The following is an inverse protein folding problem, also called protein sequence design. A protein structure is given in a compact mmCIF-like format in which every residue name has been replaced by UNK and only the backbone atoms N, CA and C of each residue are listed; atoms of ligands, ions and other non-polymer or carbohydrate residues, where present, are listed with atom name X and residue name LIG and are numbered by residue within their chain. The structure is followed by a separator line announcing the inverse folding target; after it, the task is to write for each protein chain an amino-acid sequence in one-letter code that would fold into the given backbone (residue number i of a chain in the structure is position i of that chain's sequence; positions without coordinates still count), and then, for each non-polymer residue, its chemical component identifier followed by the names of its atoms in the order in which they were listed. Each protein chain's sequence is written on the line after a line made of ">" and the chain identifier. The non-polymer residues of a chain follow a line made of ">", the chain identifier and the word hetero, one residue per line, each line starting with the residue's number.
data_IF_244904107130
#
_entry.id   IF_244904107130
#
_cell.length_a   1.000
_cell.length_b   1.000
_cell.length_c   1.000
_cell.angle_alpha   90.00
_cell.angle_beta   90.00
_cell.angle_gamma   90.00
#
_symmetry.space_group_name_H-M   'P 1'
#
loop_
_entity.id
_entity.type
_entity.pdbx_description
1 polymer ?
#
# COMPACT_ATOMS: atom_id res chain seq x y z
N UNK A 1 10.25 2.21 -20.53
CA UNK A 1 10.09 1.04 -20.94
C UNK A 1 9.39 1.38 -21.83
N UNK A 2 9.15 1.07 -23.57
CA UNK A 2 8.02 1.71 -24.15
C UNK A 2 6.88 0.44 -23.77
N UNK A 3 5.71 1.65 -23.89
CA UNK A 3 4.38 0.77 -23.21
C UNK A 3 3.32 -0.20 -24.34
N UNK A 4 4.29 0.84 -25.88
CA UNK A 4 3.60 0.41 -26.69
C UNK A 4 3.16 -1.61 -27.15
N UNK A 5 2.10 -1.23 -27.49
CA UNK A 5 1.51 -3.03 -27.74
C UNK A 5 1.71 -3.69 -26.14
N UNK A 6 1.83 -3.21 -25.03
CA UNK A 6 1.12 -3.82 -23.88
C UNK A 6 0.27 -3.77 -23.35
N UNK A 7 0.32 -4.92 -22.36
CA UNK A 7 -0.96 -5.15 -21.83
C UNK A 7 -1.42 -5.05 -20.05
N UNK A 8 -1.85 -3.54 -19.81
CA UNK A 8 -1.56 -3.85 -18.03
C UNK A 8 -2.69 -4.37 -17.74
N UNK A 9 -2.73 -5.03 -16.21
CA UNK A 9 -3.93 -6.06 -15.12
C UNK A 9 -3.77 -4.83 -13.92
N UNK A 10 -4.65 -4.63 -13.67
CA UNK A 10 -4.93 -4.16 -12.17
C UNK A 10 -5.97 -4.38 -11.32
N UNK A 11 -6.02 -5.73 -10.69
CA UNK A 11 -6.57 -6.28 -9.66
C UNK A 11 -6.88 -5.54 -8.28
N UNK A 12 -8.38 -5.32 -7.75
CA UNK A 12 -8.65 -4.34 -7.28
C UNK A 12 -8.52 -2.84 -7.58
N UNK A 13 -8.64 -2.54 -9.19
CA UNK A 13 -8.52 -1.48 -10.12
C UNK A 13 -9.37 -0.81 -9.54
N UNK A 14 -10.35 -0.86 -9.45
CA UNK A 14 -11.75 0.25 -9.02
C UNK A 14 -11.61 0.79 -7.21
N UNK A 15 -10.56 0.27 -6.53
CA UNK A 15 -10.02 1.81 -5.11
C UNK A 15 -9.21 2.52 -5.75
N UNK A 16 -8.46 3.11 -5.06
CA UNK A 16 -8.09 4.35 -4.86
C UNK A 16 -7.01 4.16 -5.39
N UNK A 17 -5.90 2.64 -5.49
CA UNK A 17 -4.71 3.05 -5.81
C UNK A 17 -5.15 2.91 -7.10
N UNK A 18 -5.34 1.92 -7.92
CA UNK A 18 -5.93 1.46 -8.67
C UNK A 18 -6.90 2.63 -9.88
N UNK A 19 -7.16 3.31 -9.59
CA UNK A 19 -7.81 4.86 -9.68
C UNK A 19 -6.19 5.62 -10.15
N UNK A 20 -5.59 6.07 -9.03
CA UNK A 20 -4.48 6.80 -9.18
C UNK A 20 -3.06 6.18 -10.57
N UNK A 21 -3.24 5.20 -9.80
CA UNK A 21 -2.34 4.54 -11.14
C UNK A 21 -2.76 4.31 -12.70
N UNK A 22 -3.97 4.42 -12.62
CA UNK A 22 -4.31 4.59 -13.81
C UNK A 22 -4.53 5.99 -14.62
N UNK A 23 -4.37 6.84 -13.49
CA UNK A 23 -4.28 8.13 -14.69
C UNK A 23 -2.86 8.48 -15.04
N UNK A 24 -1.83 7.56 -14.03
CA UNK A 24 -0.58 7.79 -14.49
C UNK A 24 -0.45 7.02 -15.50
N UNK A 25 -0.87 5.69 -15.94
CA UNK A 25 -0.97 5.22 -17.49
C UNK A 25 -2.10 5.56 -18.03
N UNK A 26 -3.19 6.39 -18.19
CA UNK A 26 -3.92 6.96 -19.64
C UNK A 26 -3.49 7.63 -20.53
N UNK A 27 -2.29 8.72 -20.53
CA UNK A 27 -1.66 9.34 -21.30
C UNK A 27 -0.09 8.82 -21.61
N UNK A 28 -0.43 7.26 -21.44
CA UNK A 28 1.18 6.70 -22.28
C UNK A 28 0.66 6.10 -23.49
N UNK A 29 1.77 5.13 -24.04
CA UNK A 29 1.48 4.13 -25.36
C UNK A 29 0.57 2.79 -25.18
N UNK A 30 0.37 2.85 -23.86
CA UNK A 30 -0.39 1.35 -23.63
C UNK A 30 -1.15 0.66 -24.49
N UNK A 31 -1.39 -0.19 -24.74
CA UNK A 31 -2.86 -0.38 -25.69
C UNK A 31 -3.82 -0.79 -24.89
N UNK A 32 -3.68 -1.56 -23.67
CA UNK A 32 -4.85 -1.77 -22.95
C UNK A 32 -4.31 -2.13 -21.76
N UNK A 33 -5.72 -1.33 -20.64
CA UNK A 33 -5.53 -1.34 -19.30
C UNK A 33 -6.49 -2.05 -18.85
N UNK A 34 -6.42 -3.09 -18.02
CA UNK A 34 -7.40 -4.28 -17.37
C UNK A 34 -7.58 -3.52 -16.64
N UNK A 35 -8.89 -3.67 -15.85
CA UNK A 35 -9.39 -3.46 -14.88
C UNK A 35 -10.32 -4.41 -13.72
N UNK A 36 -9.78 -5.25 -13.21
CA UNK A 36 -10.13 -6.49 -12.47
C UNK A 36 -10.77 -6.19 -11.06
N UNK A 37 -12.09 -6.63 -11.09
CA UNK A 37 -12.81 -6.10 -9.52
C UNK A 37 -13.57 -7.16 -9.42
N UNK A 38 -14.58 -6.64 -8.75
CA UNK A 38 -16.24 -7.48 -8.25
C UNK A 38 -17.35 -6.89 -8.78
N UNK A 39 -16.90 -5.13 -8.14
CA UNK A 39 -17.79 -3.95 -8.08
C UNK A 39 -18.55 -3.53 -9.82
N UNK A 40 -19.46 -4.30 -9.88
CA UNK A 40 -19.96 -4.00 -11.33
C UNK A 40 -20.01 -2.33 -11.10
N UNK A 41 -20.77 -2.09 -10.05
CA UNK A 41 -21.31 -0.67 -10.37
C UNK A 41 -19.75 0.31 -10.68
N UNK A 42 -18.75 0.12 -9.62
CA UNK A 42 -17.62 1.21 -9.36
C UNK A 42 -16.99 0.72 -10.73
N UNK A 43 -16.60 -0.08 -11.56
CA UNK A 43 -16.61 -0.52 -12.90
C UNK A 43 -17.29 0.59 -14.06
N UNK A 44 -18.96 0.35 -13.94
CA UNK A 44 -19.35 1.21 -14.76
C UNK A 44 -19.34 2.58 -14.37
N UNK A 45 -19.39 2.85 -13.29
CA UNK A 45 -18.71 4.56 -13.29
C UNK A 45 -17.31 4.87 -13.63
N UNK A 46 -16.15 4.00 -13.63
CA UNK A 46 -15.18 4.26 -14.36
C UNK A 46 -15.32 3.92 -15.38
N UNK A 47 -15.76 3.60 -16.42
CA UNK A 47 -15.96 3.40 -17.63
C UNK A 47 -16.94 4.61 -17.84
N UNK A 48 -17.90 5.25 -17.68
CA UNK A 48 -18.28 6.25 -17.92
C UNK A 48 -17.36 7.38 -17.88
N UNK A 49 -17.43 7.57 -16.63
CA UNK A 49 -16.07 8.94 -16.23
C UNK A 49 -14.92 9.10 -17.41
N UNK A 50 -14.68 7.58 -17.45
CA UNK A 50 -13.08 7.78 -18.38
C UNK A 50 -13.29 8.07 -19.74
N UNK A 51 -14.41 7.08 -20.26
CA UNK A 51 -14.85 6.73 -21.59
C UNK A 51 -13.87 6.79 -22.75
N UNK A 52 -13.01 6.04 -22.36
CA UNK A 52 -11.44 5.75 -22.86
C UNK A 52 -11.22 4.36 -23.50
N UNK A 53 -10.93 4.25 -24.67
CA UNK A 53 -11.03 3.04 -25.79
C UNK A 53 -9.89 1.83 -24.87
N UNK A 54 -8.76 2.30 -24.33
CA UNK A 54 -8.20 1.92 -23.80
C UNK A 54 -8.26 0.55 -22.22
N UNK A 55 -9.49 1.33 -21.78
CA UNK A 55 -10.12 0.60 -20.64
C UNK A 55 -10.59 -0.29 -20.86
N UNK A 56 -11.03 -1.70 -20.40
CA UNK A 56 -11.19 -2.57 -20.74
C UNK A 56 -11.85 -3.15 -19.03
N UNK A 57 -12.95 -3.79 -18.50
CA UNK A 57 -13.33 -4.16 -17.03
C UNK A 57 -13.99 -5.10 -17.31
N UNK A 58 -12.93 -6.32 -16.50
CA UNK A 58 -12.99 -7.11 -16.19
C UNK A 58 -13.68 -7.92 -14.72
N UNK A 59 -15.06 -8.43 -14.68
CA UNK A 59 -15.78 -9.30 -13.83
C UNK A 59 -14.86 -10.38 -12.99
N UNK A 60 -14.65 -10.40 -11.77
CA UNK A 60 -13.94 -10.88 -11.49
C UNK A 60 -13.52 -11.17 -9.65
N UNK A 61 -12.82 -12.55 -9.26
CA UNK A 61 -12.38 -12.43 -7.92
C UNK A 61 -11.16 -13.26 -8.03
N UNK A 62 -10.06 -12.76 -7.05
CA UNK A 62 -8.42 -12.96 -7.21
C UNK A 62 -8.73 -14.52 -6.42
N UNK A 63 -10.02 -14.77 -5.41
CA UNK A 63 -10.00 -16.14 -4.88
C UNK A 63 -10.56 -17.27 -5.84
N UNK A 64 -10.63 -17.01 -7.05
CA UNK A 64 -11.07 -17.99 -8.53
C UNK A 64 -10.14 -17.63 -9.31
N UNK A 65 -9.14 -18.88 -9.05
CA UNK A 65 -8.19 -18.96 -9.95
C UNK A 65 -8.55 -19.18 -11.55
N UNK A 66 -9.44 -19.52 -12.36
CA UNK A 66 -10.43 -19.49 -13.51
C UNK A 66 -10.65 -18.06 -14.03
N UNK A 67 -11.39 -17.55 -12.97
CA UNK A 67 -11.43 -15.80 -13.00
C UNK A 67 -10.50 -15.02 -13.08
N UNK A 68 -9.43 -15.75 -12.49
CA UNK A 68 -8.22 -14.47 -12.60
C UNK A 68 -7.53 -14.69 -13.72
N UNK A 69 -7.49 -16.37 -14.42
CA UNK A 69 -6.96 -17.05 -15.28
C UNK A 69 -7.11 -16.10 -16.83
N UNK A 70 -8.40 -16.38 -16.60
CA UNK A 70 -9.18 -15.07 -17.73
C UNK A 70 -9.53 -14.06 -17.84
N UNK A 71 -8.47 -13.29 -17.02
CA UNK A 71 -8.17 -11.59 -17.18
C UNK A 71 -6.44 -11.74 -17.19
N UNK A 72 -5.66 -12.54 -16.84
CA UNK A 72 -4.82 -12.90 -17.28
C UNK A 72 -4.04 -13.47 -18.73
N UNK A 73 -4.62 -13.39 -19.29
CA UNK A 73 -4.52 -14.08 -20.91
C UNK A 73 -4.40 -12.84 -21.15
N UNK A 74 -3.16 -13.22 -22.30
CA UNK A 74 -2.33 -11.97 -22.99
C UNK A 74 -1.49 -10.75 -22.01
N UNK A 75 -1.71 -11.03 -20.67
CA UNK A 75 -1.29 -10.03 -20.25
C UNK A 75 0.29 -9.66 -19.97
N UNK A 76 0.77 -8.25 -20.19
CA UNK A 76 2.24 -8.05 -20.29
C UNK A 76 2.64 -8.07 -18.78
N UNK A 77 1.99 -7.16 -17.87
CA UNK A 77 2.03 -6.26 -16.38
C UNK A 77 0.70 -6.71 -15.78
N UNK A 78 1.14 -6.57 -14.16
CA UNK A 78 0.31 -6.40 -13.37
C UNK A 78 0.66 -5.96 -11.92
N UNK A 79 -0.74 -5.02 -11.57
CA UNK A 79 -0.40 -4.40 -10.18
C UNK A 79 -1.00 -5.35 -9.76
N UNK A 80 -0.89 -6.01 -8.39
CA UNK A 80 -1.61 -6.71 -7.39
C UNK A 80 -2.14 -5.84 -6.59
N UNK A 81 -3.29 -5.14 -6.48
CA UNK A 81 -3.76 -4.20 -5.51
C UNK A 81 -5.11 -4.87 -4.73
N UNK A 82 -5.50 -5.55 -4.95
CA UNK A 82 -6.88 -6.48 -4.29
C UNK A 82 -6.52 -6.91 -3.03
N UNK A 83 -7.13 -6.71 -2.24
CA UNK A 83 -6.83 -7.07 -0.67
C UNK A 83 -8.31 -6.56 0.20
N UNK A 84 -8.26 -7.39 1.63
CA UNK A 84 -8.98 -6.86 2.39
C UNK A 84 -7.78 -6.72 3.08
N UNK A 85 -8.71 -4.77 3.37
CA UNK A 85 -7.78 -4.08 3.87
C UNK A 85 -7.88 -3.00 5.31
N UNK A 86 -9.11 -3.62 5.37
CA UNK A 86 -9.73 -3.03 7.23
C UNK A 86 -9.00 -4.05 8.21
N UNK A 87 -8.59 -3.40 8.98
CA UNK A 87 -8.01 -3.98 10.33
C UNK A 87 -9.41 -4.84 11.15
N UNK A 88 -10.44 -3.79 11.71
CA UNK A 88 -11.31 -4.38 12.03
C UNK A 88 -12.21 -5.99 11.67
N UNK A 89 -12.32 -5.22 10.06
CA UNK A 89 -13.02 -7.02 9.16
C UNK A 89 -12.29 -8.04 9.41
N UNK A 90 -10.74 -7.83 9.21
CA UNK A 90 -10.02 -8.72 9.25
C UNK A 90 -9.85 -9.82 10.54
N UNK A 91 -9.78 -8.72 11.31
CA UNK A 91 -10.03 -9.44 12.54
C UNK A 91 -10.89 -10.28 13.18
N UNK A 92 -11.79 -9.79 12.28
CA UNK A 92 -13.81 -10.25 12.80
C UNK A 92 -13.42 -11.62 11.78
N UNK A 93 -12.97 -11.80 10.55
CA UNK A 93 -12.88 -12.68 9.70
C UNK A 93 -11.87 -12.70 8.76
N UNK A 94 -11.31 -13.62 9.64
CA UNK A 94 -9.42 -13.64 9.52
C UNK A 94 -9.07 -14.81 8.05
N UNK A 95 -10.13 -15.62 8.19
CA UNK A 95 -10.27 -16.83 7.03
C UNK A 95 -10.18 -15.98 6.00
N UNK A 96 -11.45 -14.80 6.11
CA UNK A 96 -11.34 -14.19 4.74
C UNK A 96 -10.35 -12.96 4.39
N UNK A 97 -9.39 -13.05 5.25
CA UNK A 97 -8.37 -12.46 5.09
C UNK A 97 -7.52 -12.96 3.98
N UNK A 98 -6.87 -14.09 4.70
CA UNK A 98 -6.30 -15.40 4.25
C UNK A 98 -6.94 -15.95 2.70
N UNK A 99 -8.14 -15.45 2.29
CA UNK A 99 -8.33 -16.17 0.93
C UNK A 99 -8.13 -14.81 0.21
N UNK A 100 -8.31 -13.36 0.54
CA UNK A 100 -8.20 -12.41 -0.65
C UNK A 100 -6.94 -12.23 -0.70
N UNK A 101 -6.48 -11.91 0.49
CA UNK A 101 -4.70 -11.28 0.90
C UNK A 101 -3.90 -12.25 0.65
N UNK A 102 -3.68 -13.94 0.74
CA UNK A 102 -2.47 -15.02 0.35
C UNK A 102 -3.23 -15.79 -0.52
N UNK A 103 -4.40 -16.41 -0.26
CA UNK A 103 -4.96 -17.20 -1.64
C UNK A 103 -4.92 -16.68 -2.70
N UNK A 104 -5.67 -15.36 -2.38
CA UNK A 104 -5.57 -14.80 -3.79
C UNK A 104 -4.62 -13.97 -4.33
N UNK A 105 -3.40 -13.80 -3.71
CA UNK A 105 -1.99 -13.45 -4.35
C UNK A 105 -1.67 -14.56 -5.18
N UNK A 106 -1.64 -15.86 -4.34
CA UNK A 106 -0.96 -16.98 -4.94
C UNK A 106 -2.00 -17.17 -6.51
N UNK A 107 -2.94 -17.16 -6.34
CA UNK A 107 -4.07 -17.27 -7.72
C UNK A 107 -3.55 -16.86 -9.04
N UNK A 108 -3.28 -15.28 -8.31
CA UNK A 108 -2.72 -14.06 -9.40
C UNK A 108 -1.43 -14.34 -9.83
N UNK A 109 -0.45 -14.51 -8.73
CA UNK A 109 1.12 -15.34 -9.47
C UNK A 109 1.00 -16.18 -10.05
N UNK A 110 0.19 -17.30 -9.77
CA UNK A 110 0.45 -18.92 -10.45
C UNK A 110 -0.14 -18.58 -11.99
N UNK A 111 -1.24 -17.76 -12.04
CA UNK A 111 -1.80 -17.43 -13.06
C UNK A 111 -0.92 -16.67 -14.18
N UNK A 112 0.15 -16.00 -13.31
CA UNK A 112 0.74 -14.64 -14.03
C UNK A 112 1.78 -15.54 -14.82
N UNK A 113 2.45 -16.36 -14.07
CA UNK A 113 3.72 -17.39 -14.72
C UNK A 113 3.48 -18.22 -15.49
N UNK A 114 1.83 -18.83 -15.36
CA UNK A 114 1.59 -19.52 -16.33
C UNK A 114 1.22 -19.06 -17.77
N UNK A 115 1.27 -17.67 -17.43
CA UNK A 115 0.77 -16.73 -19.20
C UNK A 115 2.03 -16.13 -19.29
N UNK A 116 2.97 -16.24 -18.69
CA UNK A 116 4.28 -15.57 -19.39
C UNK A 116 4.21 -14.12 -19.16
N UNK A 117 3.54 -13.41 -18.26
CA UNK A 117 3.80 -11.89 -17.53
C UNK A 117 4.93 -11.62 -17.05
N UNK A 118 5.29 -10.03 -17.86
CA UNK A 118 6.40 -9.87 -17.65
C UNK A 118 7.20 -9.49 -16.12
N UNK A 119 6.13 -8.88 -15.80
CA UNK A 119 6.34 -7.97 -14.51
C UNK A 119 5.01 -8.10 -13.14
N UNK A 120 5.20 -8.95 -12.25
CA UNK A 120 4.44 -8.46 -11.16
C UNK A 120 4.67 -7.51 -9.99
N UNK A 121 4.00 -6.49 -9.54
CA UNK A 121 4.30 -5.78 -8.15
C UNK A 121 3.08 -5.80 -7.64
N UNK A 122 3.28 -6.49 -6.19
CA UNK A 122 2.30 -6.69 -5.04
C UNK A 122 2.47 -5.64 -3.96
N UNK A 123 1.47 -5.10 -3.63
CA UNK A 123 1.16 -4.31 -2.58
C UNK A 123 0.76 -4.87 -1.04
N UNK A 124 1.75 -4.55 -0.71
CA UNK A 124 1.91 -4.72 1.09
C UNK A 124 1.99 -3.02 1.92
N UNK A 125 2.12 -3.64 3.19
CA UNK A 125 1.89 -2.59 4.16
C UNK A 125 2.59 -2.60 5.25
N UNK A 126 3.01 -1.62 5.76
CA UNK A 126 4.14 -1.24 7.20
C UNK A 126 3.48 -2.00 8.03
N UNK A 127 1.96 -2.43 8.43
CA UNK A 127 1.48 -3.27 9.38
C UNK A 127 1.68 -4.92 9.11
N UNK A 128 2.67 -5.54 8.09
CA UNK A 128 2.85 -7.05 7.92
C UNK A 128 4.80 -6.77 8.24
N UNK A 129 5.21 -5.91 9.28
CA UNK A 129 6.59 -6.00 9.97
C UNK A 129 6.31 -5.79 11.20
N UNK A 130 6.55 -6.97 11.86
CA UNK A 130 6.19 -7.36 13.57
C UNK A 130 4.46 -7.51 13.36
N UNK A 131 3.81 -7.92 12.48
CA UNK A 131 2.23 -7.53 12.70
C UNK A 131 1.71 -8.48 14.08
N UNK A 132 0.75 -7.54 14.64
CA UNK A 132 -0.38 -7.54 15.72
C UNK A 132 -1.33 -7.87 15.18
N UNK A 133 -1.83 -7.85 14.20
CA UNK A 133 -3.69 -7.74 13.61
C UNK A 133 -3.31 -8.68 12.51
N UNK A 134 -4.93 -9.42 12.17
CA UNK A 134 -5.11 -10.39 11.19
C UNK A 134 -4.94 -9.72 9.69
N UNK A 135 -5.54 -8.34 9.51
CA UNK A 135 -4.35 -8.07 8.45
C UNK A 135 -3.43 -8.04 8.05
N UNK A 136 -2.60 -7.20 9.15
CA UNK A 136 -1.13 -7.08 8.61
C UNK A 136 -0.37 -8.90 8.66
N UNK A 137 -1.46 -9.38 9.40
CA UNK A 137 -0.52 -10.57 9.14
C UNK A 137 -1.02 -11.64 8.01
N UNK A 138 -1.74 -11.14 7.45
CA UNK A 138 -2.29 -12.19 5.99
C UNK A 138 -1.23 -11.11 4.65
N UNK A 139 -1.17 -9.90 5.11
CA UNK A 139 0.16 -9.14 4.67
C UNK A 139 1.49 -9.77 4.57
N UNK A 140 1.86 -9.98 5.56
CA UNK A 140 2.82 -10.59 5.93
C UNK A 140 3.35 -11.56 5.24
N UNK A 141 2.31 -12.83 5.40
CA UNK A 141 2.32 -14.03 4.64
C UNK A 141 1.93 -13.67 3.23
N UNK A 142 1.74 -13.12 2.91
CA UNK A 142 1.21 -12.49 1.28
C UNK A 142 2.99 -12.12 0.53
N UNK A 143 3.43 -11.47 1.36
CA UNK A 143 4.93 -11.38 1.08
C UNK A 143 5.80 -11.77 1.35
N UNK A 144 5.63 -13.22 2.07
CA UNK A 144 6.14 -14.72 2.04
C UNK A 144 6.11 -15.64 0.95
N UNK A 145 4.88 -15.24 0.47
CA UNK A 145 4.40 -15.93 -0.93
C UNK A 145 5.15 -15.04 -1.92
N UNK A 146 5.30 -14.09 -1.89
CA UNK A 146 5.64 -13.66 -3.12
C UNK A 146 7.08 -13.27 -3.25
N UNK A 147 7.54 -13.75 -2.06
CA UNK A 147 9.42 -13.81 -2.42
C UNK A 147 9.63 -15.58 -2.57
N UNK A 148 8.64 -16.35 -2.45
CA UNK A 148 8.58 -17.75 -2.47
C UNK A 148 8.42 -18.16 -3.88
N UNK A 149 7.57 -17.67 -4.30
CA UNK A 149 7.25 -17.64 -6.25
C UNK A 149 8.51 -17.15 -6.91
N UNK A 150 8.87 -15.95 -6.36
CA UNK A 150 9.87 -15.14 -7.06
C UNK A 150 11.07 -16.37 -7.40
N UNK A 151 11.24 -17.77 -6.53
CA UNK A 151 12.09 -17.97 -6.62
C UNK A 151 12.23 -19.20 -7.49
N UNK A 152 10.98 -19.38 -7.75
CA UNK A 152 10.88 -20.59 -8.94
C UNK A 152 10.17 -20.10 -10.06
N UNK A 153 10.11 -18.54 -10.01
CA UNK A 153 9.92 -18.07 -11.36
C UNK A 153 11.02 -17.40 -12.33
N UNK A 154 11.24 -18.28 -13.69
CA UNK A 154 12.39 -17.93 -14.16
C UNK A 154 12.27 -16.21 -15.08
N UNK A 155 11.27 -16.47 -15.70
CA UNK A 155 10.62 -15.82 -16.88
C UNK A 155 9.75 -13.86 -16.08
N UNK A 156 8.90 -14.59 -15.06
CA UNK A 156 7.95 -13.04 -14.83
C UNK A 156 8.89 -12.89 -13.41
N UNK A 157 9.08 -11.85 -13.36
CA UNK A 157 9.44 -10.57 -12.38
C UNK A 157 8.26 -10.47 -11.09
N UNK A 158 8.42 -11.01 -9.84
CA UNK A 158 7.73 -11.05 -9.14
C UNK A 158 7.87 -10.11 -7.78
N UNK A 159 7.80 -8.62 -7.45
CA UNK A 159 7.89 -8.06 -6.61
C UNK A 159 6.91 -7.23 -5.42
N UNK A 160 7.24 -7.21 -4.51
CA UNK A 160 6.21 -6.48 -3.79
C UNK A 160 6.48 -4.69 -3.25
N UNK A 161 6.07 -4.04 -3.38
CA UNK A 161 6.22 -2.56 -2.12
C UNK A 161 5.39 -2.43 -0.76
N UNK A 162 6.14 -2.16 0.04
CA UNK A 162 5.70 -1.71 1.46
C UNK A 162 5.73 -0.38 1.45
N UNK A 163 4.35 0.50 2.12
CA UNK A 163 4.28 1.37 2.55
C UNK A 163 3.43 1.69 3.71
N UNK A 164 3.01 2.97 4.40
CA UNK A 164 2.42 3.42 5.38
C UNK A 164 1.15 4.06 5.16
N UNK A 165 0.40 4.27 5.94
CA UNK A 165 -0.75 4.59 5.71
C UNK A 165 -0.35 6.10 4.60
N UNK A 166 -1.48 5.60 3.56
CA UNK A 166 -1.69 6.74 2.59
C UNK A 166 -2.98 8.19 3.12
N UNK A 167 -2.38 9.39 3.38
CA UNK A 167 -3.10 10.60 3.77
C UNK A 167 -4.08 10.17 2.97
N UNK A 168 -5.38 11.12 3.31
CA UNK A 168 -6.01 11.62 3.25
C UNK A 168 -7.65 9.98 2.45
N UNK A 169 -6.98 8.97 2.84
CA UNK A 169 -7.77 7.75 2.30
C UNK A 169 -9.10 7.68 3.43
N UNK A 170 -10.07 6.90 2.38
CA UNK A 170 -11.19 6.34 2.81
C UNK A 170 -11.07 5.73 4.01
N UNK A 171 -11.62 6.44 5.25
CA UNK A 171 -11.57 5.87 6.62
C UNK A 171 -10.66 6.15 7.74
N UNK A 172 -9.82 6.37 6.71
CA UNK A 172 -8.55 7.22 7.45
C UNK A 172 -8.91 8.20 8.71
N UNK A 173 -7.65 8.10 9.51
CA UNK A 173 -7.75 9.16 10.49
C UNK A 173 -8.35 10.56 10.00
N UNK A 174 -6.93 10.96 9.21
CA UNK A 174 -7.77 12.56 8.37
C UNK A 174 -8.65 13.09 8.11
N UNK A 175 -9.74 12.13 7.44
CA UNK A 175 -11.13 12.51 6.73
C UNK A 175 -11.91 12.61 8.10
N UNK A 176 -11.45 11.53 9.26
CA UNK A 176 -12.68 11.40 10.08
C UNK A 176 -12.10 12.81 11.33
N UNK A 177 -11.14 13.33 11.21
CA UNK A 177 -10.70 14.59 12.31
C UNK A 177 -11.18 15.89 11.25
N UNK A 178 -11.20 15.90 10.04
CA UNK A 178 -11.99 16.87 9.08
C UNK A 178 -13.43 17.22 9.67
N UNK A 179 -14.22 15.63 9.87
CA UNK A 179 -15.83 15.46 9.94
C UNK A 179 -16.00 15.77 11.27
N UNK A 180 -15.00 15.38 12.10
CA UNK A 180 -14.98 15.90 13.79
C UNK A 180 -15.05 17.35 13.62
N UNK A 181 -14.34 17.88 13.00
CA UNK A 181 -13.99 19.75 12.91
C UNK A 181 -15.35 20.07 12.34
N UNK A 182 -16.03 19.54 11.05
CA UNK A 182 -17.24 20.59 10.15
C UNK A 182 -18.46 19.92 11.05
N UNK A 183 -18.35 19.01 11.95
CA UNK A 183 -19.72 18.66 12.62
C UNK A 183 -19.57 19.47 14.12
N UNK A 184 -18.50 20.18 14.70
CA UNK A 184 -18.08 20.33 15.81
C UNK A 184 -18.15 19.67 16.95
N UNK A 185 -17.25 18.42 16.35
CA UNK A 185 -17.25 17.56 17.46
C UNK A 185 -15.99 17.20 17.89
N UNK A 186 -15.49 17.35 19.07
CA UNK A 186 -14.20 16.91 19.52
C UNK A 186 -13.43 15.85 18.85
N UNK A 187 -12.63 16.33 18.44
CA UNK A 187 -11.49 14.85 17.97
C UNK A 187 -11.31 14.19 18.85
N UNK A 188 -10.78 12.92 18.39
CA UNK A 188 -10.54 12.03 19.02
C UNK A 188 -9.66 11.29 19.06
N UNK A 189 -8.67 11.26 19.45
CA UNK A 189 -7.26 11.21 19.59
C UNK A 189 -6.81 9.62 20.62
N UNK A 190 -6.26 8.44 19.92
CA UNK A 190 -6.06 7.39 20.93
C UNK A 190 -5.06 7.43 21.84
N UNK A 191 -4.02 8.01 21.16
CA UNK A 191 -2.47 8.21 21.70
C UNK A 191 -2.24 9.47 21.31
N UNK A 192 -1.87 10.34 22.03
CA UNK A 192 -0.84 11.38 21.14
C UNK A 192 0.50 11.24 20.64
N UNK A 193 1.27 10.44 21.27
CA UNK A 193 2.51 9.96 20.86
C UNK A 193 2.66 8.74 20.15
N UNK A 194 1.76 7.80 19.47
CA UNK A 194 1.71 7.47 18.65
C UNK A 194 2.49 8.07 16.84
N UNK A 195 2.94 7.68 16.31
CA UNK A 195 3.38 8.33 15.41
C UNK A 195 3.30 7.07 13.82
N UNK A 196 3.20 7.98 12.77
CA UNK A 196 2.72 7.10 11.69
C UNK A 196 3.60 7.29 10.51
N UNK A 197 3.75 7.06 9.85
CA UNK A 197 4.59 7.61 8.10
C UNK A 197 3.59 7.94 7.66
N UNK A 198 3.82 9.11 6.90
CA UNK A 198 3.22 10.26 6.13
C UNK A 198 3.28 10.23 4.74
N UNK A 199 2.64 9.64 4.09
CA UNK A 199 2.45 9.55 2.58
C UNK A 199 1.35 9.96 2.16
N UNK A 200 1.69 10.42 0.60
CA UNK A 200 0.65 11.18 -0.30
C UNK A 200 0.22 9.55 -1.08
N UNK A 201 -0.77 9.69 -1.81
CA UNK A 201 -1.30 8.87 -2.49
C UNK A 201 -0.52 8.32 -4.31
N UNK A 202 0.21 9.67 -4.07
CA UNK A 202 0.75 9.94 -5.51
C UNK A 202 2.55 9.06 -5.37
N UNK A 203 2.84 9.36 -3.59
CA UNK A 203 4.32 8.61 -3.48
C UNK A 203 4.17 7.56 -3.59
N UNK A 204 2.72 6.89 -3.22
CA UNK A 204 2.86 5.54 -3.32
C UNK A 204 2.05 4.76 -4.48
N UNK A 205 2.10 5.87 -5.33
CA UNK A 205 1.85 5.31 -6.78
C UNK A 205 3.58 5.31 -7.75
N UNK A 206 4.23 6.29 -7.07
CA UNK A 206 5.66 6.79 -7.53
C UNK A 206 6.28 5.66 -7.22
N UNK A 207 6.15 5.22 -5.55
CA UNK A 207 6.93 3.63 -5.20
C UNK A 207 7.00 2.46 -6.04
N UNK A 208 5.44 2.36 -6.86
CA UNK A 208 5.24 1.11 -7.50
C UNK A 208 5.77 1.20 -9.02
N UNK A 209 5.56 2.48 -9.25
CA UNK A 209 6.75 3.12 -10.18
C UNK A 209 7.69 2.22 -10.37
N UNK A 210 8.28 2.94 -9.60
CA UNK A 210 9.84 2.98 -9.08
C UNK A 210 10.52 1.30 -9.19
N UNK A 211 9.40 0.22 -8.19
CA UNK A 211 9.41 -0.51 -7.90
C UNK A 211 9.30 -1.72 -9.36
N UNK A 212 8.38 -1.26 -10.34
CA UNK A 212 7.99 -2.00 -11.49
C UNK A 212 9.12 -1.88 -12.24
N UNK A 213 10.13 -0.48 -12.44
CA UNK A 213 11.00 -0.32 -13.38
C UNK A 213 12.26 -1.12 -12.93
N UNK A 214 12.78 -0.69 -11.80
CA UNK A 214 13.88 -1.26 -11.15
C UNK A 214 13.70 -2.36 -10.05
N UNK A 215 12.80 -2.94 -9.90
CA UNK A 215 12.95 -4.50 -9.15
C UNK A 215 13.56 -5.63 -9.75
N UNK A 216 14.77 -6.56 -9.04
CA UNK A 216 14.52 -7.89 -9.42
C UNK A 216 13.59 -8.54 -8.50
N UNK A 217 13.52 -9.94 -9.35
CA UNK A 217 12.87 -11.27 -8.71
C UNK A 217 12.75 -11.15 -7.19
N UNK A 218 11.97 -11.37 -6.50
CA UNK A 218 11.59 -11.17 -4.69
C UNK A 218 11.97 -9.72 -3.88
N UNK A 219 12.26 -8.99 -4.48
CA UNK A 219 12.42 -7.43 -3.96
C UNK A 219 11.44 -6.92 -3.55
N UNK A 220 11.41 -6.63 -2.14
CA UNK A 220 10.38 -5.64 -1.01
C UNK A 220 11.13 -4.11 -1.36
N UNK A 221 10.43 -3.12 -2.13
CA UNK A 221 10.62 -1.64 -1.91
C UNK A 221 10.01 -1.26 -1.28
N UNK A 222 10.49 -0.12 -0.42
CA UNK A 222 9.98 1.14 0.57
C UNK A 222 10.45 1.90 0.41
N UNK A 223 9.89 3.06 0.40
CA UNK A 223 9.59 4.54 -0.26
C UNK A 223 10.17 5.01 1.37
N UNK A 224 11.16 5.57 1.63
CA UNK A 224 11.78 6.80 2.82
C UNK A 224 10.63 7.68 2.86
N UNK A 225 10.25 7.82 4.80
CA UNK A 225 9.12 8.41 4.67
C UNK A 225 9.57 9.50 5.97
N UNK A 226 8.75 10.74 5.45
CA UNK A 226 9.19 11.30 7.28
C UNK A 226 7.29 10.75 7.81
N UNK A 227 7.89 10.82 9.27
CA UNK A 227 6.34 10.52 10.27
C UNK A 227 5.84 11.52 10.86
N UNK A 228 5.24 11.54 11.29
CA UNK A 228 4.19 12.87 12.29
C UNK A 228 3.69 12.06 13.83
N UNK A 229 3.51 12.39 14.84
CA UNK A 229 2.88 11.87 16.12
C UNK A 229 1.18 11.97 15.49
N UNK A 230 0.69 11.44 15.93
CA UNK A 230 -0.88 11.95 16.15
C UNK A 230 -1.72 13.41 16.31
N UNK A 231 -0.81 14.00 17.53
CA UNK A 231 -0.97 15.29 18.24
C UNK A 231 -0.04 16.03 17.57
N UNK A 232 0.95 15.90 16.26
CA UNK A 232 1.12 17.11 15.35
C UNK A 232 0.12 17.09 14.46
N UNK A 233 -0.59 15.64 14.26
CA UNK A 233 -1.43 16.09 12.68
C UNK A 233 -2.59 16.23 13.39
N UNK A 234 -2.93 16.11 14.20
CA UNK A 234 -4.54 17.12 14.83
C UNK A 234 -4.50 18.24 15.26
N UNK A 235 -2.91 19.09 15.25
CA UNK A 235 -3.00 20.32 15.71
C UNK A 235 -2.55 21.09 14.27
N UNK A 236 -1.71 20.41 13.19
CA UNK A 236 -1.76 20.68 12.13
C UNK A 236 -3.17 21.04 11.00
N UNK A 237 -3.86 19.83 11.42
CA UNK A 237 -5.06 19.91 10.28
C UNK A 237 -6.43 21.39 11.39
N UNK A 238 -6.34 21.35 12.32
CA UNK A 238 -6.95 22.35 13.86
C UNK A 238 -6.54 23.71 13.01
N UNK A 239 -5.27 23.79 12.86
CA UNK A 239 -4.52 25.36 12.57
C UNK A 239 -5.25 25.87 10.95
N UNK A 240 -4.65 24.67 10.13
CA UNK A 240 -5.15 24.80 8.99
C UNK A 240 -6.86 25.23 8.33
N UNK A 241 -7.69 24.65 9.17
CA UNK A 241 -9.14 24.58 9.42
C UNK A 241 -9.45 25.90 10.04
N UNK A 242 -8.92 26.71 10.42
CA UNK A 242 -9.20 28.12 11.00
C UNK A 242 -9.65 27.77 12.67
N UNK A 243 -9.64 26.97 13.42
CA UNK A 243 -9.93 26.52 14.90
C UNK A 243 -8.96 25.82 15.69
N UNK A 244 -7.71 26.42 15.79
CA UNK A 244 -6.66 26.14 16.60
C UNK A 244 -7.04 25.43 18.72
N UNK A 245 -7.91 26.20 18.74
CA UNK A 245 -8.40 25.82 20.07
C UNK A 245 -9.65 24.49 20.58
N UNK A 246 -9.74 23.93 18.51
CA UNK A 246 -10.64 22.78 18.90
C UNK A 246 -10.22 21.66 19.94
N UNK A 247 -11.57 21.42 20.42
CA UNK A 247 -11.54 20.18 22.06
C UNK A 247 -11.07 19.03 21.24
N UNK A 248 -10.24 18.76 21.29
CA UNK A 248 -8.98 17.24 21.67
C UNK A 248 -9.65 16.49 22.63
N UNK A 249 -10.22 14.99 22.74
CA UNK A 249 -10.50 14.15 23.46
C UNK A 249 -9.59 12.86 23.19
N UNK A 250 -9.17 12.68 24.25
CA UNK A 250 -8.14 11.48 24.49
C UNK A 250 -8.62 10.12 24.99
N UNK A 251 -8.76 8.96 24.23
CA UNK A 251 -9.56 7.92 24.48
C UNK A 251 -9.04 6.83 24.46
N UNK A 252 -7.81 6.86 24.23
CA UNK A 252 -6.90 5.65 24.29
C UNK A 252 -6.63 4.72 23.30
N UNK A 253 -5.54 4.38 23.27
CA UNK A 253 -4.95 2.72 22.29
C UNK A 253 -6.03 2.17 21.66
N UNK A 254 -6.64 1.92 20.78
CA UNK A 254 -7.70 0.70 19.96
C UNK A 254 -7.07 -0.50 20.43
N UNK A 255 -7.71 -1.42 19.83
CA UNK A 255 -7.34 -3.24 19.69
C UNK A 255 -6.67 -3.06 18.21
N UNK A 256 -5.67 -3.87 18.37
CA UNK A 256 -4.86 -4.47 17.34
C UNK A 256 -4.35 -2.53 16.68
N UNK A 257 -3.87 -1.63 17.62
CA UNK A 257 -2.69 -0.58 16.92
C UNK A 257 -1.63 -0.56 17.47
N UNK A 258 -0.33 -0.48 16.36
CA UNK A 258 1.06 -0.44 17.56
C UNK A 258 1.27 1.11 18.31
N UNK A 259 2.58 1.61 19.01
CA UNK A 259 2.65 2.87 18.85
C UNK A 259 3.38 3.45 18.25
N UNK A 260 3.87 2.44 17.31
CA UNK A 260 4.98 3.28 16.02
C UNK A 260 4.65 1.74 14.79
N UNK A 261 4.99 2.33 13.75
CA UNK A 261 4.58 1.26 12.93
C UNK A 261 6.31 0.63 12.06
N UNK A 262 6.16 -0.02 11.49
CA UNK A 262 8.25 -0.36 11.29
C UNK A 262 7.76 -0.46 9.57
N UNK A 263 8.59 -0.01 8.75
CA UNK A 263 8.49 -0.10 7.30
C UNK A 263 9.91 -1.71 7.26
N UNK A 264 10.89 -1.38 7.67
CA UNK A 264 11.67 -2.94 7.52
C UNK A 264 12.02 -3.10 8.85
N UNK A 265 11.90 -4.55 9.36
CA UNK A 265 12.76 -5.57 10.49
C UNK A 265 14.01 -5.29 10.57
N UNK A 266 14.90 -5.41 11.86
CA UNK A 266 16.12 -5.36 12.14
C UNK A 266 16.61 -6.44 10.78
N UNK A 267 16.34 -7.92 11.09
CA UNK A 267 16.80 -8.38 9.44
C UNK A 267 17.10 -7.61 8.01
N UNK A 268 15.80 -7.17 7.77
CA UNK A 268 15.72 -6.40 6.12
C UNK A 268 16.81 -5.10 5.92
N UNK A 269 16.78 -4.66 7.03
CA UNK A 269 17.42 -3.80 7.74
C UNK A 269 19.68 -3.79 7.13
N UNK A 270 19.69 -4.73 8.01
CA UNK A 270 21.13 -5.69 7.67
C UNK A 270 20.57 -5.90 6.14
N UNK A 271 19.91 -6.89 5.89
CA UNK A 271 20.19 -7.13 3.72
C UNK A 271 19.55 -6.17 2.70
N UNK A 272 19.20 -4.85 3.39
CA UNK A 272 18.56 -3.64 2.48
C UNK A 272 19.66 -2.79 1.62
N UNK A 273 19.39 -2.54 0.36
CA UNK A 273 20.16 -1.45 -0.29
C UNK A 273 19.40 0.00 -0.19
N UNK A 274 20.43 0.45 0.63
CA UNK A 274 19.97 1.83 0.30
C UNK A 274 20.03 2.75 -0.65
N UNK A 275 19.14 2.92 -1.34
CA UNK A 275 18.88 3.59 -2.52
C UNK A 275 18.51 4.86 -2.51
N UNK A 276 18.48 6.09 -3.32
CA UNK A 276 17.94 7.81 -3.22
C UNK A 276 16.50 7.18 -3.06
N UNK A 277 15.77 7.48 -1.88
CA UNK A 277 14.25 8.19 -1.55
C UNK A 277 13.78 6.79 -1.33
N UNK A 278 14.88 5.66 -1.50
CA UNK A 278 14.10 4.45 -1.28
C UNK A 278 15.24 3.33 -0.69
N UNK A 279 14.35 2.05 -0.09
CA UNK A 279 15.08 0.98 0.28
C UNK A 279 14.87 -0.12 -0.39
N UNK A 280 15.41 -1.07 -1.16
CA UNK A 280 15.29 -2.14 -1.63
C UNK A 280 16.18 -3.35 -0.77
N UNK A 281 14.93 -4.49 -0.42
CA UNK A 281 15.47 -5.74 0.60
C UNK A 281 14.95 -6.53 -0.57
N UNK A 282 16.45 -7.16 -0.90
CA UNK A 282 16.43 -8.28 -1.51
C UNK A 282 15.92 -9.11 -0.81
N UNK A 283 15.55 -10.35 -2.11
CA UNK A 283 14.97 -12.09 -1.46
C UNK A 283 15.95 -12.35 -1.18
N UNK A 284 16.32 -12.83 0.67
CA UNK A 284 17.05 -13.57 1.23
C UNK A 284 17.36 -15.06 -0.27
N UNK A 285 18.59 -14.71 -0.39
CA UNK A 285 19.83 -15.26 -1.58
C UNK A 285 19.98 -16.59 -1.04
N UNK A 286 19.15 -17.55 -0.12
CA UNK A 286 19.03 -19.09 0.57
C UNK A 286 18.20 -20.02 -0.89
N UNK A 287 19.71 -20.69 -1.97
CA UNK A 287 18.95 -20.96 -2.28
C UNK A 287 18.18 -22.52 -2.06
N UNK A 288 17.39 -22.58 -1.07
CA UNK A 288 16.73 -23.51 0.01
C UNK A 288 17.48 -23.90 0.95
N UNK A 289 19.00 -23.26 0.85
CA UNK A 289 19.83 -24.16 2.04
C UNK A 289 19.53 -23.72 3.24
N UNK A 290 18.90 -24.43 3.99
CA UNK A 290 18.66 -24.37 5.18
C UNK A 290 19.85 -24.32 7.07
N UNK A 291 21.00 -24.41 6.00
CA UNK A 291 21.89 -24.13 7.56
C UNK A 291 22.09 -22.57 7.73
N UNK A 292 21.42 -21.78 7.38
CA UNK A 292 21.33 -20.09 7.73
C UNK A 292 19.98 -20.34 8.87
N UNK A 293 19.07 -21.48 8.91
CA UNK A 293 17.84 -20.64 9.84
C UNK A 293 18.27 -22.30 10.79
N UNK A 294 19.68 -23.10 11.24
CA UNK A 294 20.17 -23.75 12.33
C UNK A 294 21.28 -23.46 12.63
N UNK A 295 22.25 -23.34 11.99
CA UNK A 295 23.48 -23.92 11.92
C UNK A 295 24.78 -22.33 11.48
N UNK A 296 24.04 -21.32 11.00
CA UNK A 296 24.67 -20.41 10.91
C UNK A 296 24.35 -18.65 11.49
N UNK A 297 24.51 -18.05 12.08
CA UNK A 297 24.25 -16.61 12.29
C UNK A 297 24.98 -15.65 11.84
N UNK A 298 24.15 -14.31 11.70
CA UNK A 298 24.88 -12.84 11.10
C UNK A 298 24.47 -11.99 12.94
N UNK A 299 25.82 -11.67 13.18
CA UNK A 299 26.06 -11.01 14.19
C UNK A 299 25.58 -9.58 14.08
N UNK A 300 25.66 -9.02 12.67
CA UNK A 300 25.35 -7.42 12.35
C UNK A 300 23.59 -7.69 12.94
N UNK A 301 22.76 -8.23 12.27
CA UNK A 301 21.55 -8.81 12.83
C UNK A 301 21.15 -8.50 14.12
N UNK A 302 21.95 -8.90 15.15
CA UNK A 302 21.80 -8.47 16.80
C UNK A 302 22.24 -6.88 17.12
N UNK A 303 22.74 -6.09 16.73
CA UNK A 303 23.05 -4.87 16.64
C UNK A 303 22.06 -3.91 16.22
N UNK A 304 21.67 -4.55 14.76
CA UNK A 304 20.84 -3.52 13.78
C UNK A 304 19.29 -3.35 14.70
N UNK A 305 18.92 -1.88 14.29
CA UNK A 305 18.19 -1.26 14.73
C UNK A 305 16.81 -1.07 13.38
N UNK A 306 15.92 -1.54 13.56
CA UNK A 306 14.79 -1.74 12.78
C UNK A 306 14.63 0.05 11.90
N UNK A 307 13.75 0.13 10.77
CA UNK A 307 13.25 1.21 10.38
C UNK A 307 11.94 1.51 10.66
N UNK A 308 11.74 2.25 11.62
CA UNK A 308 10.31 2.79 12.23
C UNK A 308 10.02 4.18 12.06
N UNK A 309 8.40 4.44 12.52
CA UNK A 309 7.68 5.62 12.24
C UNK A 309 8.53 6.63 13.25
N UNK A 310 9.19 5.90 14.67
CA UNK A 310 9.95 6.61 15.58
C UNK A 310 11.31 7.51 15.56
N UNK A 311 12.13 6.48 14.72
CA UNK A 311 13.15 6.99 14.44
C UNK A 311 14.04 7.68 12.63
N UNK A 312 12.76 7.80 12.04
CA UNK A 312 12.80 8.77 11.31
C UNK A 312 12.48 9.63 10.82
N UNK A 313 12.67 11.15 10.18
CA UNK A 313 12.57 12.35 10.38
C UNK A 313 11.06 12.63 10.90
N UNK A 314 10.87 13.33 11.74
CA UNK A 314 9.49 13.62 12.60
C UNK A 314 9.40 14.87 12.17
N UNK A 315 8.30 14.98 11.76
CA UNK A 315 7.71 16.07 11.28
C UNK A 315 7.33 17.11 12.38
N UNK A 316 7.01 18.38 12.45
CA UNK A 316 6.53 19.44 13.51
C UNK A 316 5.72 19.86 12.37
N UNK A 317 4.72 20.71 13.54
CA UNK A 317 3.43 21.05 12.67
C UNK A 317 3.39 21.82 11.34
N UNK A 318 4.65 22.66 11.33
CA UNK A 318 4.93 23.21 9.90
C UNK A 318 5.21 22.47 8.92
N UNK A 319 5.73 21.55 8.60
CA UNK A 319 6.46 20.42 7.95
C UNK A 319 5.23 19.53 7.60
N UNK A 320 4.42 19.47 8.77
CA UNK A 320 2.63 18.38 8.75
C UNK A 320 1.47 19.18 7.83
N UNK A 321 1.59 20.20 7.95
CA UNK A 321 0.70 21.43 7.64
C UNK A 321 1.36 21.64 6.01
N UNK A 322 2.60 21.79 5.26
CA UNK A 322 3.39 21.99 4.26
C UNK A 322 2.82 20.31 3.34
N UNK A 323 2.48 19.19 3.88
CA UNK A 323 2.40 18.02 3.50
C UNK A 323 0.82 17.37 3.36
N UNK A 324 0.00 18.07 4.03
CA UNK A 324 -1.41 17.96 4.29
C UNK A 324 -1.80 18.78 3.28
N UNK A 325 -1.32 20.11 2.74
CA UNK A 325 -1.69 20.92 1.32
C UNK A 325 -1.63 20.12 0.45
N UNK A 326 -0.68 19.09 0.37
CA UNK A 326 -0.28 19.16 -1.45
C UNK A 326 -1.73 17.79 -1.19
N UNK A 327 -2.43 17.88 -1.00
CA UNK A 327 -3.94 16.83 -0.85
C UNK A 327 -4.89 17.83 -1.29
N UNK A 328 -5.83 17.48 -2.69
CA UNK A 328 -7.08 18.24 -2.53
C UNK A 328 -7.72 17.85 -1.86
N UNK A 329 -8.23 17.02 -1.09
CA UNK A 329 -9.09 16.88 -0.04
C UNK A 329 -8.75 17.63 1.06
N UNK A 330 -7.28 18.53 1.43
CA UNK A 330 -7.42 18.98 2.38
C UNK A 330 -7.26 20.47 1.93
N UNK A 331 -6.76 20.82 0.41
CA UNK A 331 -7.39 22.24 0.31
C UNK A 331 -8.56 22.75 0.01
N UNK A 332 -9.68 21.59 -0.11
CA UNK A 332 -10.59 21.88 -0.92
C UNK A 332 -11.66 21.89 0.57
N UNK A 333 -10.90 21.34 2.08
CA UNK A 333 -11.45 21.32 3.42
C UNK A 333 -11.59 22.44 3.77
N UNK A 334 -10.51 23.10 3.51
CA UNK A 334 -9.97 24.50 4.20
C UNK A 334 -10.57 25.48 3.14
N UNK A 335 -11.03 25.43 1.81
CA UNK A 335 -11.95 26.78 1.30
C UNK A 335 -13.38 26.36 1.61
N UNK A 336 -13.25 25.48 2.51
CA UNK A 336 -15.10 24.84 2.66
C UNK A 336 -15.71 24.39 2.04
N UNK A 337 -15.01 23.59 0.98
CA UNK A 337 -15.52 23.07 -0.23
C UNK A 337 -16.09 21.52 0.32
N UNK A 338 -17.14 20.86 0.10
CA UNK A 338 -17.14 19.34 -0.12
C UNK A 338 -16.71 19.15 -0.59
N UNK A 339 -15.47 17.98 -0.16
CA UNK A 339 -14.31 17.13 -1.56
C UNK A 339 -14.99 16.00 -1.01
N UNK A 340 -15.06 14.77 -1.16
CA UNK A 340 -14.58 13.59 -0.68
C UNK A 340 -13.11 13.30 -0.72
N UNK A 341 -12.93 12.43 0.56
CA UNK A 341 -11.69 11.37 1.01
C UNK A 341 -11.29 10.52 -0.67
N UNK A 342 -9.74 10.93 -0.67
CA UNK A 342 -9.35 9.90 -2.03
C UNK A 342 -9.48 8.07 -1.67
N UNK A 343 -10.70 7.53 -2.18
CA UNK A 343 -11.73 6.70 -2.29
C UNK A 343 -10.57 5.32 -2.25
#
# INVERSE_FOLDING_TARGET
>A
MPFKQKILLITGGTGSFGNAVLKRFLDTDIEEIRIFSRDEKKQDDMRKRYNNPKLKFYIGDVRDYQSVLSAVRGVDFIYHAAALKQVPSCEFHPMEAVKTNVLGTENVLEAAISCGVKRVVCLSTDKAVYPINAMGISKAMMEKVVVAKSRSSNETVICATRYGNVMASRGSVIPLFVDQIKAGQPITITDPDMTRFMMTLDDAVDLVLYAFEYASPGDIFVQKAPAATIETLAHALTELMGVPEHEVRIIGTRHGEKLFEALLSREEMVAAENLEGYYRVPPDLRDLNYGKYVEQGEQKISDAVDYNSHNTERLDKAGMQKLLMKLDFIQSSVEGKDSQPQD
#
